data_IF_677380719817
#
_entry.id   IF_677380719817
#
_cell.length_a   1.000
_cell.length_b   1.000
_cell.length_c   1.000
_cell.angle_alpha   90.00
_cell.angle_beta   90.00
_cell.angle_gamma   90.00
#
_symmetry.space_group_name_H-M   'P 1'
#
loop_
_entity.id
_entity.type
_entity.pdbx_description
1 polymer ?
#
# COMPACT_ATOMS: atom_id res chain seq x y z
N UNK A 1 9.24 7.46 5.62
CA UNK A 1 7.88 8.00 5.48
C UNK A 1 6.90 8.31 6.51
N UNK A 2 6.71 9.57 6.99
CA UNK A 2 6.18 9.52 8.12
C UNK A 2 4.32 9.43 7.98
N UNK A 3 3.87 8.61 8.76
CA UNK A 3 2.48 8.94 8.41
C UNK A 3 2.22 9.51 9.64
N UNK A 4 0.96 10.34 9.30
CA UNK A 4 0.03 11.11 10.45
C UNK A 4 -1.16 10.33 10.59
N UNK A 5 -1.78 10.07 12.06
CA UNK A 5 -2.87 9.46 12.45
C UNK A 5 -4.58 10.08 11.62
N UNK A 6 -4.82 8.71 11.01
CA UNK A 6 -6.33 9.08 10.68
C UNK A 6 -5.87 10.44 9.26
N UNK A 7 -4.89 9.95 8.55
CA UNK A 7 -4.62 10.54 7.42
C UNK A 7 -4.42 9.21 6.47
N UNK A 8 -4.33 9.56 5.13
CA UNK A 8 -4.05 8.72 4.04
C UNK A 8 -2.86 9.67 3.07
N UNK A 9 -1.68 8.61 3.46
CA UNK A 9 -0.63 9.05 2.31
C UNK A 9 -0.25 8.59 1.13
N UNK A 10 -0.31 9.70 0.14
CA UNK A 10 0.28 9.09 -1.10
C UNK A 10 1.40 9.42 -1.77
N UNK A 11 2.33 8.46 -2.04
CA UNK A 11 3.81 8.28 -2.55
C UNK A 11 3.67 7.69 -3.45
N UNK A 12 4.84 7.85 -4.75
CA UNK A 12 4.91 7.32 -5.83
C UNK A 12 6.53 6.80 -5.71
N UNK A 13 6.34 5.60 -5.94
CA UNK A 13 7.77 4.67 -5.99
C UNK A 13 8.73 4.75 -7.72
N UNK A 14 9.30 5.34 -8.00
CA UNK A 14 10.66 5.80 -8.80
C UNK A 14 11.37 4.80 -9.18
N UNK A 15 12.02 4.82 -10.37
CA UNK A 15 13.09 3.55 -11.25
C UNK A 15 12.78 2.05 -10.61
N UNK A 16 11.11 1.83 -10.46
CA UNK A 16 11.19 0.36 -9.85
C UNK A 16 11.34 -0.73 -11.13
N UNK A 17 11.97 -1.75 -10.78
CA UNK A 17 12.07 -3.06 -11.53
C UNK A 17 10.62 -3.44 -11.95
N UNK A 18 10.09 -3.87 -13.29
CA UNK A 18 8.95 -4.09 -13.53
C UNK A 18 8.41 -5.65 -12.62
N UNK A 19 7.24 -5.67 -11.64
CA UNK A 19 6.92 -6.78 -11.37
C UNK A 19 5.96 -7.39 -12.15
N UNK A 20 5.72 -8.67 -12.17
CA UNK A 20 4.96 -8.92 -12.92
C UNK A 20 3.11 -8.82 -12.44
N UNK A 21 3.22 -9.98 -11.27
CA UNK A 21 1.42 -9.76 -10.71
C UNK A 21 1.70 -9.44 -8.96
N UNK A 22 1.24 -8.06 -8.45
CA UNK A 22 2.03 -8.89 -7.11
C UNK A 22 1.15 -9.07 -6.11
N UNK A 23 1.57 -10.27 -5.04
CA UNK A 23 1.19 -10.79 -5.06
C UNK A 23 1.21 -10.30 -3.03
N UNK A 24 1.73 -9.97 -2.56
CA UNK A 24 2.31 -9.69 -0.99
C UNK A 24 2.53 -8.12 -0.80
N UNK A 25 2.61 -7.35 0.02
CA UNK A 25 3.43 -6.72 0.20
C UNK A 25 3.99 -6.41 2.04
N UNK A 26 4.77 -6.40 1.80
CA UNK A 26 5.66 -6.09 3.47
C UNK A 26 5.63 -4.75 3.97
N UNK A 27 4.95 -4.38 5.35
CA UNK A 27 5.09 -3.28 6.13
C UNK A 27 5.67 -3.43 7.13
N UNK A 28 6.77 -2.82 7.08
CA UNK A 28 7.90 -3.20 8.71
C UNK A 28 7.10 -1.53 9.31
N UNK A 29 7.04 -1.76 10.80
CA UNK A 29 6.94 -0.10 11.61
C UNK A 29 8.87 0.12 11.87
N UNK A 30 8.79 1.46 11.42
CA UNK A 30 10.17 1.87 11.34
C UNK A 30 10.11 2.96 13.00
N UNK A 31 11.23 1.72 14.17
CA UNK A 31 11.66 2.20 15.27
C UNK A 31 11.54 3.66 15.83
N UNK A 32 10.73 3.98 16.41
CA UNK A 32 10.78 5.69 16.76
C UNK A 32 11.38 5.61 18.54
N UNK A 33 12.53 6.87 18.66
CA UNK A 33 13.05 7.06 20.13
C UNK A 33 11.88 6.85 20.94
N UNK A 34 10.90 7.28 20.52
CA UNK A 34 9.55 7.57 21.74
C UNK A 34 8.08 6.14 21.79
N UNK A 35 8.59 5.50 23.23
CA UNK A 35 7.80 4.76 23.25
C UNK A 35 6.12 4.57 23.32
N UNK A 36 5.88 3.35 22.41
CA UNK A 36 3.95 3.78 22.52
C UNK A 36 3.89 4.09 21.15
N UNK A 37 4.93 3.42 19.50
CA UNK A 37 4.00 4.15 18.45
C UNK A 37 3.23 3.26 18.10
N UNK A 38 1.70 3.24 18.24
CA UNK A 38 0.73 2.65 17.67
C UNK A 38 0.34 3.00 16.22
N UNK A 39 0.15 2.38 15.17
CA UNK A 39 -0.46 2.37 14.07
C UNK A 39 -1.44 1.59 13.65
N UNK A 40 -2.44 1.87 13.08
CA UNK A 40 -3.50 1.19 12.52
C UNK A 40 -3.78 1.45 11.25
N UNK A 41 -2.91 -0.03 10.68
CA UNK A 41 -3.41 0.48 8.90
C UNK A 41 -4.37 -0.79 8.45
N UNK A 42 -5.65 0.61 7.99
CA UNK A 42 -6.46 -0.26 7.10
C UNK A 42 -6.33 -0.90 6.20
N UNK A 43 -5.87 -0.63 5.29
CA UNK A 43 -5.30 -1.15 3.43
C UNK A 43 -4.42 -0.17 3.07
N UNK A 44 -3.58 -0.99 2.02
CA UNK A 44 -2.51 -0.03 1.17
C UNK A 44 -3.37 -0.86 -0.03
N UNK A 45 -3.40 0.31 -0.94
CA UNK A 45 -3.17 0.25 -2.66
C UNK A 45 -2.42 0.57 -3.82
N UNK A 46 -2.13 -0.30 -4.30
CA UNK A 46 -0.48 -0.14 -5.30
C UNK A 46 -1.03 0.13 -6.52
N UNK A 47 -0.86 1.13 -7.10
CA UNK A 47 -1.23 1.46 -8.63
C UNK A 47 0.19 0.66 -8.89
N UNK A 48 -0.21 0.46 -10.31
CA UNK A 48 0.81 -0.21 -11.51
C UNK A 48 0.83 0.67 -12.51
N UNK A 49 1.52 1.39 -12.76
CA UNK A 49 1.63 2.66 -13.67
C UNK A 49 2.11 2.32 -15.32
N UNK A 50 2.42 1.03 -15.46
CA UNK A 50 2.76 0.69 -16.94
C UNK A 50 1.42 0.33 -17.91
N UNK A 51 1.36 -0.94 -16.56
CA UNK A 51 -0.32 -1.40 -17.18
C UNK A 51 -1.50 -0.99 -16.81
N UNK A 52 -1.95 0.27 -16.01
CA UNK A 52 -2.49 0.74 -15.36
C UNK A 52 -3.65 0.13 -14.18
N UNK A 53 -2.86 -0.79 -13.15
CA UNK A 53 -3.43 -2.00 -12.63
C UNK A 53 -3.65 -1.62 -11.16
N UNK A 54 -4.78 -1.55 -10.65
CA UNK A 54 -4.76 -1.12 -9.24
C UNK A 54 -4.72 -2.73 -8.40
N UNK A 55 -4.36 -2.40 -7.77
CA UNK A 55 -3.78 -3.99 -6.61
C UNK A 55 -4.21 -3.42 -5.17
N UNK A 56 -4.96 -4.18 -4.49
CA UNK A 56 -5.82 -3.98 -2.70
C UNK A 56 -5.30 -5.18 -1.96
N UNK A 57 -4.64 -4.33 -0.68
CA UNK A 57 -4.05 -5.07 0.20
C UNK A 57 -4.89 -4.42 1.45
N UNK A 58 -6.13 -5.44 1.85
CA UNK A 58 -6.40 -4.80 3.51
C UNK A 58 -5.25 -5.49 4.31
N UNK A 59 -5.54 -4.58 5.64
CA UNK A 59 -4.73 -4.80 6.61
C UNK A 59 -5.91 -5.68 7.89
N UNK A 60 -6.34 -4.03 8.22
CA UNK A 60 -6.93 -3.67 9.39
C UNK A 60 -6.39 -4.45 11.08
N UNK A 61 -5.05 -4.49 10.74
CA UNK A 61 -4.50 -4.57 12.35
C UNK A 61 -3.50 -3.68 12.37
N UNK A 62 -3.13 -3.54 14.09
CA UNK A 62 -2.27 -2.44 14.58
C UNK A 62 -0.72 -3.03 14.33
N UNK A 63 0.23 -2.01 14.10
CA UNK A 63 1.15 -1.88 14.30
C UNK A 63 1.69 -1.78 15.36
N UNK A 64 2.54 -2.50 16.05
CA UNK A 64 3.05 -1.66 17.86
C UNK A 64 4.35 -2.00 17.66
N UNK A 65 4.71 -1.46 18.83
CA UNK A 65 6.40 -1.24 19.19
C UNK A 65 6.48 -2.59 20.28
N UNK A 66 5.43 -3.23 20.81
CA UNK A 66 5.36 -3.93 22.21
C UNK A 66 5.62 -5.47 21.62
N UNK A 67 5.94 -5.93 20.27
CA UNK A 67 6.53 -7.46 20.29
C UNK A 67 7.15 -7.41 18.72
N UNK A 68 8.09 -8.03 18.42
CA UNK A 68 8.58 -8.19 17.29
C UNK A 68 7.18 -8.59 16.27
N UNK A 69 6.87 -9.47 16.75
CA UNK A 69 5.20 -10.28 15.74
C UNK A 69 4.32 -8.73 15.18
N UNK A 70 4.46 -7.59 16.27
CA UNK A 70 3.44 -6.97 15.97
C UNK A 70 4.03 -5.45 15.23
N UNK A 71 5.53 -5.76 14.94
CA UNK A 71 6.12 -4.78 14.20
C UNK A 71 6.16 -4.91 12.83
N UNK A 72 5.53 -6.12 12.04
CA UNK A 72 5.39 -6.54 11.21
C UNK A 72 4.41 -7.03 10.93
N UNK A 73 4.04 -6.52 9.22
CA UNK A 73 2.79 -7.58 8.65
C UNK A 73 3.11 -7.57 7.18
N UNK A 74 2.43 -8.91 6.60
CA UNK A 74 2.63 -9.32 5.25
C UNK A 74 1.26 -9.26 4.92
N UNK A 75 0.81 -8.57 4.22
CA UNK A 75 -0.31 -7.96 3.12
C UNK A 75 -0.60 -9.04 2.09
N UNK A 76 -1.61 -9.77 1.73
CA UNK A 76 -2.29 -10.47 0.23
C UNK A 76 -2.97 -9.48 -0.80
N UNK A 77 -2.79 -9.37 -1.68
CA UNK A 77 -3.34 -8.66 -2.84
C UNK A 77 -5.07 -9.58 -2.76
N UNK A 78 -5.97 -8.94 -2.30
CA UNK A 78 -7.21 -9.43 -2.71
C UNK A 78 -8.03 -9.36 -3.68
N UNK A 79 -8.66 -10.09 -4.08
CA UNK A 79 -9.63 -10.17 -5.61
C UNK A 79 -8.90 -10.25 -7.21
N UNK A 80 -9.02 -10.12 -7.97
CA UNK A 80 -8.61 -9.41 -9.19
C UNK A 80 -7.90 -8.18 -9.35
N UNK A 81 -6.80 -7.79 -9.96
CA UNK A 81 -6.20 -6.59 -10.08
C UNK A 81 -7.35 -5.72 -11.61
N UNK A 82 -7.54 -4.59 -11.24
CA UNK A 82 -8.79 -3.94 -11.87
C UNK A 82 -7.85 -2.81 -12.37
N UNK A 83 -8.51 -2.76 -13.71
CA UNK A 83 -7.65 -1.96 -14.79
C UNK A 83 -8.50 0.06 -14.20
N UNK A 84 -7.50 0.44 -13.88
CA UNK A 84 -8.26 1.85 -13.70
C UNK A 84 -8.17 3.34 -14.54
N UNK A 85 -7.51 2.12 -15.60
CA UNK A 85 -8.14 3.68 -16.61
C UNK A 85 -8.98 3.23 -17.50
N UNK A 86 -9.92 3.36 -17.84
CA UNK A 86 -10.66 2.52 -19.46
C UNK A 86 -10.42 3.81 -20.23
N UNK A 87 -10.28 2.69 -21.16
CA UNK A 87 -9.84 3.67 -22.80
C UNK A 87 -10.98 4.61 -22.96
N UNK A 88 -12.28 4.58 -22.69
CA UNK A 88 -13.21 5.21 -22.84
C UNK A 88 -13.15 6.98 -22.20
N UNK A 89 -11.78 6.76 -21.44
CA UNK A 89 -11.67 8.81 -20.96
C UNK A 89 -10.84 8.84 -21.58
N UNK A 90 -10.14 8.65 -22.50
CA UNK A 90 -9.16 9.28 -23.60
C UNK A 90 -9.95 9.88 -24.44
N UNK A 91 -10.84 9.22 -25.09
CA UNK A 91 -11.74 10.27 -26.16
C UNK A 91 -12.45 11.29 -25.52
N UNK A 92 -11.36 12.80 -25.05
CA UNK A 92 -11.62 14.18 -25.36
C UNK A 92 -11.36 14.94 -26.44
N UNK A 93 -11.60 13.94 -27.46
CA UNK A 93 -11.92 14.53 -29.01
C UNK A 93 -13.12 13.96 -29.54
N UNK A 94 -14.69 14.83 -29.26
CA UNK A 94 -15.62 15.49 -30.05
C UNK A 94 -16.43 16.44 -29.56
#
# INVERSE_FOLDING_TARGET
MVIKRANSDLFVLTEQNQLAQLKTVDVWLHPRSVDGTNWKLHSINVIEHTNNVLYQFPCGKWLTDESEDSRHVQLEAVGEPFKVLREEFFDITK
#
